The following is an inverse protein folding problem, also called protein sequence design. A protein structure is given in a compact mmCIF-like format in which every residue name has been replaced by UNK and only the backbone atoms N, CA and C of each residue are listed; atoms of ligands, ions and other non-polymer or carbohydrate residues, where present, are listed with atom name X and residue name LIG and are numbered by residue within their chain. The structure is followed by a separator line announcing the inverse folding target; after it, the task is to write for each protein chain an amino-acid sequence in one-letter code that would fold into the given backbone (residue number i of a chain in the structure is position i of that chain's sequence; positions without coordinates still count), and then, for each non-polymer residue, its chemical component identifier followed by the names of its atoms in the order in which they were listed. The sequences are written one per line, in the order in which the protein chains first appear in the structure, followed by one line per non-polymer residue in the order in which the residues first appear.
data_IF_784071000077
#
_entry.id   IF_784071000077
#
_cell.length_a   1.000
_cell.length_b   1.000
_cell.length_c   1.000
_cell.angle_alpha   90.00
_cell.angle_beta   90.00
_cell.angle_gamma   90.00
#
_symmetry.space_group_name_H-M   'P 1'
#
loop_
_entity.id
_entity.type
_entity.pdbx_description
1 polymer ?
#
# COMPACT_ATOMS: atom_id res chain seq x y z
N UNK A 1 15.18 -9.86 -6.42
CA UNK A 1 15.59 -8.72 -8.11
C UNK A 1 15.69 -7.48 -6.65
N UNK A 2 16.59 -6.89 -6.88
CA UNK A 2 16.79 -5.28 -6.79
C UNK A 2 15.35 -4.46 -7.06
N UNK A 3 15.32 -3.02 -6.82
CA UNK A 3 13.58 -2.02 -6.89
C UNK A 3 13.84 -1.70 -8.26
N UNK A 4 15.03 -1.46 -8.52
CA UNK A 4 14.85 -0.96 -9.99
C UNK A 4 14.30 -2.23 -10.74
N UNK A 5 14.71 -3.04 -11.50
CA UNK A 5 14.55 -4.28 -11.66
C UNK A 5 12.89 -5.05 -11.65
N UNK A 6 12.91 -4.68 -10.32
CA UNK A 6 10.97 -5.34 -9.50
C UNK A 6 9.93 -4.10 -10.62
N UNK A 7 10.57 -2.82 -9.90
CA UNK A 7 10.06 -2.18 -10.51
C UNK A 7 9.42 -1.72 -12.14
N UNK A 8 10.96 -2.11 -13.02
CA UNK A 8 10.30 -1.66 -13.85
C UNK A 8 9.56 -2.93 -14.89
N UNK A 9 9.65 -4.44 -13.98
CA UNK A 9 8.81 -5.55 -14.66
C UNK A 9 7.64 -5.32 -14.22
N UNK A 10 7.02 -4.90 -13.12
CA UNK A 10 5.52 -4.04 -12.66
C UNK A 10 5.01 -3.77 -13.79
N UNK A 11 5.88 -2.49 -14.65
CA UNK A 11 4.83 -2.29 -16.02
C UNK A 11 4.29 -3.09 -17.20
N UNK A 12 4.60 -4.22 -16.83
CA UNK A 12 4.25 -5.26 -18.11
C UNK A 12 3.40 -5.98 -17.36
N UNK A 13 3.05 -6.41 -16.16
CA UNK A 13 2.35 -7.56 -15.57
C UNK A 13 0.60 -7.15 -15.23
N UNK A 14 0.34 -7.74 -15.54
CA UNK A 14 -1.20 -8.42 -15.19
C UNK A 14 -1.51 -7.81 -13.43
N UNK A 15 -0.90 -8.21 -12.99
CA UNK A 15 -0.52 -8.62 -11.84
C UNK A 15 0.47 -9.02 -10.73
N UNK A 16 0.21 -9.11 -9.44
CA UNK A 16 1.13 -9.56 -8.61
C UNK A 16 0.55 -10.50 -7.70
N UNK A 17 1.09 -11.88 -7.53
CA UNK A 17 0.65 -12.94 -6.27
C UNK A 17 1.39 -13.26 -4.91
N UNK A 18 1.17 -13.09 -3.85
CA UNK A 18 2.21 -13.77 -2.83
C UNK A 18 1.59 -12.50 -1.45
N UNK A 19 2.58 -12.51 -1.11
CA UNK A 19 1.69 -12.56 0.43
C UNK A 19 3.37 -10.67 0.72
N UNK A 20 3.69 -10.48 -0.30
CA UNK A 20 4.62 -9.13 0.02
C UNK A 20 4.21 -8.05 -0.05
N UNK A 21 4.70 -7.36 0.95
CA UNK A 21 4.47 -5.68 1.66
C UNK A 21 4.04 -5.10 0.37
N UNK A 22 5.01 -5.37 -0.53
CA UNK A 22 4.91 -4.81 -2.16
C UNK A 22 3.66 -4.82 -3.09
N UNK A 23 2.85 -5.82 -2.71
CA UNK A 23 1.21 -5.86 -3.24
C UNK A 23 0.49 -4.70 -2.54
N UNK A 24 0.94 -4.40 -1.39
CA UNK A 24 -0.16 -3.04 -0.94
C UNK A 24 0.88 -1.50 -1.14
N UNK A 25 2.13 -1.80 -1.22
CA UNK A 25 2.91 -0.34 -0.89
C UNK A 25 3.00 0.23 -2.39
N UNK A 26 3.66 -0.56 -3.46
CA UNK A 26 3.93 -0.46 -4.48
C UNK A 26 3.11 -0.77 -5.92
N UNK A 27 2.37 -1.95 -6.12
CA UNK A 27 2.01 -2.11 -6.77
C UNK A 27 0.60 -1.41 -7.36
N UNK A 28 -0.07 -0.84 -6.42
CA UNK A 28 -1.28 -0.08 -6.83
C UNK A 28 -0.67 1.19 -7.63
N UNK A 29 0.25 1.72 -7.10
CA UNK A 29 0.99 2.81 -8.21
C UNK A 29 1.14 2.55 -9.75
N UNK A 30 1.38 1.21 -9.93
CA UNK A 30 1.19 0.69 -11.16
C UNK A 30 0.18 0.30 -11.69
N UNK A 31 -1.16 0.69 -11.48
CA UNK A 31 -2.52 0.22 -11.58
C UNK A 31 -2.90 -1.07 -12.03
N UNK A 32 -1.99 -2.19 -10.98
CA UNK A 32 -2.61 -3.62 -11.51
C UNK A 32 -3.05 -3.99 -10.44
N UNK A 33 -2.98 -5.42 -10.38
CA UNK A 33 -3.52 -5.66 -9.27
C UNK A 33 -2.65 -6.51 -8.06
N UNK A 34 -3.12 -7.22 -7.27
CA UNK A 34 -2.31 -8.25 -6.24
C UNK A 34 -3.30 -8.81 -5.81
N UNK A 35 -2.86 -10.50 -5.42
CA UNK A 35 -3.46 -11.74 -4.76
C UNK A 35 -2.69 -11.64 -3.55
N UNK A 36 -3.20 -10.81 -2.11
CA UNK A 36 -2.65 -11.16 -1.29
C UNK A 36 -3.03 -12.07 -0.26
N UNK A 37 -2.26 -13.56 -0.56
CA UNK A 37 -1.95 -14.77 0.59
C UNK A 37 -2.26 -14.58 1.95
N UNK A 38 -3.35 -14.97 2.50
CA UNK A 38 -3.04 -15.37 4.07
C UNK A 38 -3.16 -14.49 4.58
N UNK A 39 -2.87 -14.47 5.93
CA UNK A 39 -2.98 -13.82 7.23
C UNK A 39 -1.95 -12.65 7.21
N UNK A 40 -0.69 -12.64 6.40
CA UNK A 40 0.61 -11.67 6.35
C UNK A 40 0.56 -10.08 6.46
N UNK A 41 -0.16 -9.90 5.96
CA UNK A 41 -0.88 -8.40 5.56
C UNK A 41 -2.46 -7.98 6.41
N UNK A 42 -2.54 -8.98 7.40
CA UNK A 42 -3.76 -8.49 7.44
C UNK A 42 -4.42 -7.06 8.63
N UNK A 43 -5.15 -6.23 8.31
CA UNK A 43 -5.54 -4.72 9.95
C UNK A 43 -4.48 -3.87 8.80
N UNK A 44 -3.68 -4.09 7.55
CA UNK A 44 -2.75 -3.07 6.79
C UNK A 44 -3.87 -2.50 6.36
N UNK A 45 -3.61 -0.87 5.22
CA UNK A 45 -4.44 -0.76 4.35
C UNK A 45 -4.00 -1.12 3.12
N UNK A 46 -5.42 -1.63 2.51
CA UNK A 46 -5.35 -1.88 1.27
C UNK A 46 -6.27 -1.19 0.31
N UNK A 47 -5.66 -1.37 -1.24
CA UNK A 47 -6.27 0.00 -2.17
C UNK A 47 -7.22 -1.05 -3.03
N UNK A 48 -8.67 -0.78 -3.46
CA UNK A 48 -9.50 -1.40 -3.85
C UNK A 48 -8.18 -3.01 -4.86
N UNK A 49 -7.40 -2.54 -5.38
CA UNK A 49 -6.71 -3.39 -6.61
C UNK A 49 -6.28 -4.42 -5.97
N UNK A 50 -6.30 -4.58 -4.65
CA UNK A 50 -5.92 -5.55 -3.44
C UNK A 50 -6.90 -6.75 -3.63
N UNK A 51 -6.60 -7.99 -3.72
CA UNK A 51 -7.71 -9.60 -3.62
C UNK A 51 -6.69 -10.20 -2.46
N UNK A 52 -7.54 -10.32 -1.39
CA UNK A 52 -7.44 -10.83 -0.16
C UNK A 52 -7.63 -12.78 -0.75
N UNK A 53 -6.93 -13.85 -0.06
CA UNK A 53 -7.60 -15.02 -0.53
C UNK A 53 -6.57 -15.80 0.48
N UNK A 54 -6.75 -17.22 0.76
CA UNK A 54 -6.66 -18.11 1.73
C UNK A 54 -5.31 -18.82 0.98
N UNK A 55 -4.44 -19.48 1.67
CA UNK A 55 -3.07 -20.24 1.22
C UNK A 55 -3.69 -21.84 0.84
N UNK A 56 -5.10 -21.85 -0.31
CA UNK A 56 -5.84 -22.92 -0.68
C UNK A 56 -5.57 -22.75 -2.19
N UNK A 57 -5.63 -23.84 -2.64
CA UNK A 57 -5.66 -24.08 -4.18
C UNK A 57 -6.95 -23.23 -5.06
N UNK A 58 -8.54 -23.22 -3.76
CA UNK A 58 -9.78 -23.13 -4.40
C UNK A 58 -9.74 -21.52 -4.59
N UNK A 59 -9.65 -20.95 -3.09
CA UNK A 59 -9.36 -19.58 -3.14
C UNK A 59 -8.42 -18.68 -3.62
N UNK A 60 -7.16 -19.45 -4.43
CA UNK A 60 -5.88 -18.86 -5.27
C UNK A 60 -6.70 -19.04 -6.45
N UNK A 61 -7.26 -19.58 -7.11
CA UNK A 61 -7.94 -20.09 -8.38
C UNK A 61 -9.15 -19.02 -8.45
N UNK A 62 -10.10 -19.16 -7.71
CA UNK A 62 -11.28 -17.75 -7.55
C UNK A 62 -10.55 -16.49 -8.32
N UNK A 63 -9.64 -16.22 -7.06
CA UNK A 63 -8.61 -14.62 -6.71
C UNK A 63 -8.09 -14.80 -8.08
N UNK A 64 -7.45 -15.54 -8.81
CA UNK A 64 -6.78 -15.17 -10.52
C UNK A 64 -7.77 -15.11 -11.02
N UNK A 65 -8.75 -15.94 -11.23
CA UNK A 65 -10.16 -15.48 -12.35
C UNK A 65 -10.40 -14.18 -12.02
N UNK A 66 -10.55 -13.54 -10.88
CA UNK A 66 -10.97 -12.24 -10.41
C UNK A 66 -10.51 -11.61 -11.04
N UNK A 67 -8.43 -11.29 -10.69
CA UNK A 67 -7.41 -10.81 -11.39
C UNK A 67 -7.56 -10.07 -12.80
N UNK A 68 -7.55 -11.15 -13.46
CA UNK A 68 -7.38 -11.18 -15.11
C UNK A 68 -9.39 -10.80 -15.41
N UNK A 69 -10.26 -10.59 -14.82
CA UNK A 69 -11.49 -10.28 -15.14
C UNK A 69 -11.27 -8.65 -15.92
N UNK A 70 -12.46 -8.42 -17.00
CA UNK A 70 -12.73 -6.65 -17.30
C UNK A 70 -12.03 -5.71 -16.37
N UNK A 71 -13.64 -5.94 -15.57
CA UNK A 71 -14.61 -5.51 -14.71
C UNK A 71 -13.23 -4.79 -13.09
N UNK A 72 -12.24 -5.92 -12.85
CA UNK A 72 -11.47 -5.84 -11.76
C UNK A 72 -10.45 -5.04 -12.38
N UNK A 73 -9.48 -5.05 -14.11
CA UNK A 73 -8.54 -4.83 -14.21
C UNK A 73 -8.53 -3.21 -14.74
N UNK A 74 -10.11 -2.36 -15.17
CA UNK A 74 -10.54 -1.38 -14.94
C UNK A 74 -10.75 -0.67 -13.54
N UNK A 75 -11.15 -1.65 -13.21
CA UNK A 75 -10.99 -0.77 -10.92
C UNK A 75 -9.90 -0.47 -10.72
N UNK A 76 -8.51 -1.28 -10.66
CA UNK A 76 -7.21 -1.52 -10.77
C UNK A 76 -6.25 0.02 -11.31
N UNK A 77 -7.37 0.01 -12.77
CA UNK A 77 -6.84 1.18 -13.42
C UNK A 77 -7.03 2.62 -12.54
N UNK A 78 -8.47 2.93 -11.52
CA UNK A 78 -9.08 3.93 -11.08
C UNK A 78 -8.49 4.34 -9.55
N UNK A 79 -7.72 2.75 -9.35
CA UNK A 79 -7.45 3.01 -7.55
C UNK A 79 -5.99 4.13 -7.14
N UNK A 80 -6.36 4.78 -6.36
CA UNK A 80 -5.40 5.57 -5.64
C UNK A 80 -4.50 4.71 -4.64
N UNK A 81 -3.06 4.60 -4.97
CA UNK A 81 -2.78 4.19 -3.93
C UNK A 81 -2.69 4.83 -2.15
N UNK A 82 -3.52 4.00 -1.70
CA UNK A 82 -3.22 4.79 0.30
C UNK A 82 -2.06 5.35 0.42
N UNK A 83 -1.02 4.74 0.21
CA UNK A 83 0.29 5.12 1.11
C UNK A 83 1.07 6.33 0.51
N UNK A 84 0.23 6.67 -0.56
CA UNK A 84 0.78 8.03 -1.00
C UNK A 84 0.83 7.95 -2.93
N UNK A 85 0.91 9.48 -3.00
CA UNK A 85 1.04 9.78 -4.95
C UNK A 85 2.58 10.35 -5.06
N UNK A 86 3.44 10.27 -4.54
CA UNK A 86 5.08 10.65 -4.06
C UNK A 86 5.09 11.60 -3.35
N UNK A 87 6.07 12.60 -3.69
CA UNK A 87 6.39 14.20 -2.90
C UNK A 87 6.89 13.90 -1.74
N UNK A 88 7.39 12.38 -0.76
CA UNK A 88 7.55 11.91 0.17
C UNK A 88 8.92 12.66 1.08
N UNK A 89 9.92 12.96 0.11
CA UNK A 89 11.13 13.33 0.20
C UNK A 89 11.05 15.02 0.49
N UNK A 90 10.74 15.20 -0.44
CA UNK A 90 10.32 16.98 -0.71
C UNK A 90 9.37 17.18 0.45
N UNK A 91 8.78 17.14 0.98
CA UNK A 91 7.79 16.59 2.40
C UNK A 91 8.76 17.07 3.73
N UNK A 92 9.12 15.59 3.49
CA UNK A 92 10.21 15.56 4.67
C UNK A 92 11.37 16.76 4.98
N UNK A 93 12.02 17.03 3.21
CA UNK A 93 13.26 17.65 3.37
C UNK A 93 12.74 19.15 3.89
N UNK A 94 11.15 19.84 3.39
CA UNK A 94 10.60 21.14 4.10
C UNK A 94 10.67 21.36 5.47
N UNK A 95 10.25 20.12 5.96
CA UNK A 95 9.77 19.80 7.26
C UNK A 95 11.19 19.80 8.41
N UNK A 96 12.50 19.28 7.73
CA UNK A 96 13.46 19.20 8.17
C UNK A 96 14.14 20.66 8.21
N UNK A 97 13.80 21.71 7.44
CA UNK A 97 14.87 22.63 7.23
C UNK A 97 13.89 23.91 8.27
N UNK A 98 12.41 23.63 8.52
CA UNK A 98 11.07 24.39 9.49
C UNK A 98 11.49 23.97 10.30
N UNK A 99 12.00 23.24 11.11
CA UNK A 99 11.39 22.59 12.56
C UNK A 99 12.73 23.17 13.32
N UNK A 100 12.33 23.97 14.33
CA UNK A 100 13.32 24.39 15.14
C UNK A 100 13.93 23.04 16.28
N UNK A 101 15.40 23.31 16.51
CA UNK A 101 15.81 22.46 17.19
C UNK A 101 15.95 23.19 18.85
N UNK A 102 15.69 23.74 18.95
CA UNK A 102 15.35 24.43 20.73
C UNK A 102 14.72 23.53 21.26
N UNK A 103 15.19 22.97 22.48
CA UNK A 103 14.26 22.03 23.39
C UNK A 103 14.19 20.70 23.00
N UNK A 104 14.95 20.49 21.75
CA UNK A 104 14.06 18.89 21.36
C UNK A 104 14.89 17.64 22.08
N UNK A 105 15.57 17.77 23.49
CA UNK A 105 16.44 16.80 23.91
C UNK A 105 15.31 16.46 24.97
N UNK A 106 14.19 16.90 25.65
CA UNK A 106 13.28 16.42 26.34
C UNK A 106 12.05 15.99 25.48
N UNK A 107 11.47 14.77 25.60
CA UNK A 107 10.41 14.22 24.85
C UNK A 107 8.95 15.19 25.91
N UNK A 108 7.84 15.93 25.60
CA UNK A 108 7.22 16.32 25.67
C UNK A 108 5.89 15.18 25.80
N UNK A 109 5.12 14.57 26.45
CA UNK A 109 4.04 13.68 26.06
C UNK A 109 2.50 14.71 26.63
N UNK A 110 1.89 14.86 25.33
CA UNK A 110 0.98 16.10 25.47
C UNK A 110 -0.47 15.21 24.82
N UNK A 111 -1.31 15.36 26.58
CA UNK A 111 -3.00 14.60 26.49
C UNK A 111 -3.79 15.53 25.22
N UNK A 112 -4.45 13.76 24.64
CA UNK A 112 -5.18 14.77 23.90
C UNK A 112 -6.52 14.79 24.52
N UNK A 113 -7.41 15.56 24.42
CA UNK A 113 -8.15 16.43 24.70
C UNK A 113 -9.72 15.47 24.39
N UNK A 114 -10.21 14.89 25.31
CA UNK A 114 -11.64 13.84 25.68
C UNK A 114 -12.75 14.10 24.27
N UNK A 115 -12.38 15.16 23.94
CA UNK A 115 -13.58 15.18 23.19
C UNK A 115 -13.22 14.45 21.62
N UNK A 116 -11.95 13.83 21.31
CA UNK A 116 -11.42 13.03 20.35
C UNK A 116 -11.61 11.96 20.95
N UNK A 117 -12.38 11.19 21.55
CA UNK A 117 -12.99 10.01 22.32
C UNK A 117 -14.12 9.69 21.66
N UNK A 118 -15.06 10.94 21.38
CA UNK A 118 -16.34 10.57 21.16
C UNK A 118 -16.73 10.68 20.35
N UNK A 119 -15.93 10.72 18.65
CA UNK A 119 -16.88 10.73 17.44
C UNK A 119 -15.84 9.24 17.08
#
# INVERSE_FOLDING_TARGET
MGQLRYLSALQFMDGVIGNSSSGLLEVPSFKIGTIDIGDRQRGRIKAESVIDCQPDHSSIRIAISQLISEEFREKARSVINPYGAGGTAEKIVAVLKEVSLKGILKKSFYDINKEWLNR
#
